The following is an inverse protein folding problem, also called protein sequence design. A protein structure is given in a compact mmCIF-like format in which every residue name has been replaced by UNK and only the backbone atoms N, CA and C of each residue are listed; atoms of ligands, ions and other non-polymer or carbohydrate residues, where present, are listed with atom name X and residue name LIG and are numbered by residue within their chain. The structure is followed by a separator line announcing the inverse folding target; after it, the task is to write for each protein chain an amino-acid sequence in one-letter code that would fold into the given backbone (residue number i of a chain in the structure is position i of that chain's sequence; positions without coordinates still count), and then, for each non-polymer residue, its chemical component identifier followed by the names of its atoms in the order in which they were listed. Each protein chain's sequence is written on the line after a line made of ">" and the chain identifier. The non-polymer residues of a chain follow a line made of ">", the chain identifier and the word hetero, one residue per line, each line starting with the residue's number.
data_IF_430876373694
#
_entry.id   IF_430876373694
#
_cell.length_a   1.000
_cell.length_b   1.000
_cell.length_c   1.000
_cell.angle_alpha   90.00
_cell.angle_beta   90.00
_cell.angle_gamma   90.00
#
_symmetry.space_group_name_H-M   'P 1'
#
loop_
_entity.id
_entity.type
_entity.pdbx_description
1 polymer ?
#
# COMPACT_ATOMS: atom_id res chain seq x y z
N UNK A 1 -2.48 1.65 -7.43
CA UNK A 1 -3.11 2.61 -7.75
C UNK A 1 -4.08 2.74 -6.66
N UNK A 2 -4.51 4.07 -5.58
CA UNK A 2 -5.17 4.36 -4.82
C UNK A 2 -6.42 4.91 -4.72
N UNK A 3 -7.34 4.46 -5.19
CA UNK A 3 -8.64 4.89 -5.61
C UNK A 3 -9.13 5.96 -4.68
N UNK A 4 -8.42 7.10 -4.54
CA UNK A 4 -9.05 8.12 -3.15
C UNK A 4 -9.99 9.09 -3.91
N UNK A 5 -11.99 8.13 -3.18
CA UNK A 5 -12.81 9.07 -3.29
C UNK A 5 -13.13 10.11 -2.02
N UNK A 6 -12.46 11.06 -2.24
CA UNK A 6 -12.52 11.76 -1.32
C UNK A 6 -13.86 12.73 -1.09
N UNK A 7 -14.50 11.92 0.18
CA UNK A 7 -15.38 13.02 0.35
C UNK A 7 -15.07 13.55 1.16
N UNK A 8 -15.79 14.88 1.71
CA UNK A 8 -16.14 15.80 2.71
C UNK A 8 -15.30 15.70 3.71
N UNK A 9 -14.29 16.00 4.46
CA UNK A 9 -13.59 15.88 5.75
C UNK A 9 -14.55 16.27 6.61
N UNK A 10 -15.33 17.37 6.87
CA UNK A 10 -16.07 17.75 7.61
C UNK A 10 -17.27 16.65 8.28
N UNK A 11 -17.96 16.05 7.29
CA UNK A 11 -19.02 15.20 6.88
C UNK A 11 -18.25 13.54 7.79
N UNK A 12 -17.10 13.56 7.44
CA UNK A 12 -15.96 12.69 8.58
C UNK A 12 -15.71 12.71 9.78
N UNK A 13 -15.38 13.87 10.36
CA UNK A 13 -15.67 14.33 11.73
C UNK A 13 -16.63 13.97 12.20
N UNK A 14 -17.99 14.58 11.81
CA UNK A 14 -18.95 14.44 12.13
C UNK A 14 -19.43 12.81 12.77
N UNK A 15 -19.07 11.67 11.63
CA UNK A 15 -18.94 10.68 12.00
C UNK A 15 -17.75 9.92 12.99
N UNK A 16 -17.11 10.62 13.25
CA UNK A 16 -15.85 10.42 14.08
C UNK A 16 -16.11 10.44 15.47
N UNK A 17 -16.52 11.99 15.96
CA UNK A 17 -17.04 12.66 16.67
C UNK A 17 -18.48 12.19 17.51
N UNK A 18 -19.11 11.52 16.15
CA UNK A 18 -20.68 10.59 16.84
C UNK A 18 -19.97 9.24 17.65
N UNK A 19 -19.10 8.44 17.03
CA UNK A 19 -18.66 7.32 18.08
C UNK A 19 -17.57 7.93 19.08
N UNK A 20 -16.91 8.92 19.35
CA UNK A 20 -15.93 9.47 20.01
C UNK A 20 -14.55 9.34 19.76
N UNK A 21 -14.53 8.81 18.87
CA UNK A 21 -13.27 8.43 18.02
C UNK A 21 -12.53 9.67 17.29
N UNK A 22 -11.02 10.02 17.78
CA UNK A 22 -10.38 11.40 17.46
C UNK A 22 -9.00 10.34 16.64
N UNK A 23 -9.18 10.47 15.00
CA UNK A 23 -8.18 9.95 14.46
C UNK A 23 -6.97 10.87 13.96
N UNK A 24 -5.89 11.15 14.91
CA UNK A 24 -4.49 11.99 13.81
C UNK A 24 -4.88 11.93 12.88
N UNK A 25 -4.04 12.56 11.75
CA UNK A 25 -3.49 12.41 10.75
C UNK A 25 -4.43 11.94 9.54
N UNK A 26 -5.80 12.60 9.62
CA UNK A 26 -6.56 11.69 8.84
C UNK A 26 -6.72 12.22 7.42
N UNK A 27 -6.92 11.60 5.96
CA UNK A 27 -6.52 11.43 4.96
C UNK A 27 -7.88 11.19 3.35
N UNK A 28 -8.64 10.03 4.25
CA UNK A 28 -9.92 10.02 3.83
C UNK A 28 -10.39 8.94 4.00
N UNK A 29 -11.67 8.48 3.81
CA UNK A 29 -12.84 7.80 4.23
C UNK A 29 -13.58 6.69 3.00
N UNK A 30 -14.38 5.86 3.80
CA UNK A 30 -14.91 5.03 2.56
C UNK A 30 -15.98 4.45 3.68
N UNK A 31 -17.33 4.22 2.92
CA UNK A 31 -18.46 3.80 3.85
C UNK A 31 -18.49 2.38 2.76
N UNK A 32 -17.96 1.28 3.83
CA UNK A 32 -18.04 0.12 2.85
C UNK A 32 -19.20 -0.81 2.36
N UNK A 33 -20.24 0.12 2.49
CA UNK A 33 -21.70 0.00 1.94
C UNK A 33 -21.65 -0.16 0.36
N UNK A 34 -21.20 1.00 -0.14
CA UNK A 34 -20.95 1.54 -1.44
C UNK A 34 -19.82 0.89 -1.98
N UNK A 35 -19.36 0.43 -1.65
CA UNK A 35 -17.85 -0.34 -1.92
C UNK A 35 -17.59 -1.77 -2.89
N UNK A 36 -16.95 -1.80 -3.91
CA UNK A 36 -16.60 -2.93 -4.57
C UNK A 36 -15.37 -3.74 -4.39
N UNK A 37 -15.79 -5.00 -3.94
CA UNK A 37 -14.78 -6.23 -3.47
C UNK A 37 -13.67 -6.06 -4.89
N UNK A 38 -12.39 -6.14 -4.76
CA UNK A 38 -11.15 -6.01 -5.25
C UNK A 38 -11.34 -7.67 -6.20
N UNK A 39 -11.42 -7.37 -7.45
CA UNK A 39 -11.75 -8.82 -7.99
C UNK A 39 -9.98 -9.94 -8.06
N UNK A 40 -9.99 -10.96 -8.54
CA UNK A 40 -8.71 -11.67 -8.12
C UNK A 40 -7.98 -11.42 -9.52
N UNK A 41 -8.05 -10.56 -10.63
CA UNK A 41 -7.57 -10.41 -11.81
C UNK A 41 -6.97 -8.91 -11.49
N UNK A 42 -7.97 -8.07 -10.56
CA UNK A 42 -7.45 -6.82 -10.02
C UNK A 42 -5.86 -7.04 -9.03
N UNK A 43 -6.11 -8.04 -8.00
CA UNK A 43 -5.30 -8.33 -7.43
C UNK A 43 -3.63 -8.81 -7.78
N UNK A 44 -4.40 -9.84 -8.85
CA UNK A 44 -3.01 -10.11 -9.65
C UNK A 44 -2.28 -9.10 -10.37
N UNK A 45 -2.77 -8.07 -10.79
CA UNK A 45 -2.48 -6.67 -11.30
C UNK A 45 -1.89 -6.26 -10.46
N UNK A 46 -2.42 -5.92 -9.48
CA UNK A 46 -1.45 -4.78 -8.61
C UNK A 46 -0.17 -5.73 -7.73
N UNK A 47 -0.16 -7.41 -7.92
CA UNK A 47 1.11 -7.52 -7.44
C UNK A 47 1.91 -8.16 -8.70
N UNK A 48 1.78 -7.69 -9.57
CA UNK A 48 2.37 -7.39 -10.72
C UNK A 48 3.02 -6.31 -10.74
N UNK A 49 2.67 -5.36 -10.39
CA UNK A 49 2.97 -3.72 -10.75
C UNK A 49 3.90 -3.60 -9.33
N UNK A 50 3.49 -4.62 -7.45
CA UNK A 50 4.63 -4.06 -7.18
C UNK A 50 5.68 -4.84 -7.30
N UNK A 51 5.81 -6.10 -8.21
CA UNK A 51 6.96 -7.08 -8.28
C UNK A 51 7.47 -5.94 -9.23
N UNK A 52 7.19 -5.36 -10.39
CA UNK A 52 8.21 -4.15 -10.97
C UNK A 52 8.57 -3.26 -10.04
N UNK A 53 7.74 -2.61 -9.27
CA UNK A 53 7.77 -1.25 -8.29
C UNK A 53 9.53 -2.10 -6.90
N UNK A 54 9.23 -2.71 -6.59
CA UNK A 54 10.33 -3.70 -6.20
C UNK A 54 11.87 -3.64 -6.81
N UNK A 55 11.27 -4.21 -8.02
CA UNK A 55 12.63 -4.39 -9.11
C UNK A 55 13.15 -3.34 -9.11
N UNK A 56 12.38 -2.16 -9.80
CA UNK A 56 12.71 -0.71 -9.80
C UNK A 56 13.29 -0.18 -9.01
N UNK A 57 13.00 -0.25 -7.41
CA UNK A 57 13.71 0.06 -6.48
C UNK A 57 15.01 -0.22 -5.96
N UNK A 58 15.30 -1.88 -6.50
CA UNK A 58 16.41 -2.55 -6.27
C UNK A 58 17.58 -1.88 -6.70
N UNK A 59 17.29 -1.68 -8.06
CA UNK A 59 17.69 -1.24 -9.61
C UNK A 59 18.56 0.03 -9.51
N UNK A 60 17.39 1.08 -8.44
CA UNK A 60 17.83 2.49 -7.54
C UNK A 60 17.95 2.86 -6.90
N UNK A 61 18.42 1.50 -5.73
CA UNK A 61 19.02 1.46 -4.86
C UNK A 61 20.75 1.34 -4.70
N UNK A 62 21.60 2.39 -4.80
CA UNK A 62 22.71 2.35 -4.83
C UNK A 62 23.18 1.41 -3.95
N UNK A 63 23.46 0.39 -3.00
CA UNK A 63 23.51 -0.50 -2.39
C UNK A 63 23.16 -1.74 -2.00
N UNK A 64 22.42 -2.13 -2.80
CA UNK A 64 21.86 -3.24 -3.35
C UNK A 64 21.99 -3.94 -4.21
N UNK A 65 22.09 -3.57 -5.55
CA UNK A 65 22.37 -4.26 -6.58
C UNK A 65 23.46 -2.93 -7.50
N UNK A 66 24.23 -2.24 -7.27
CA UNK A 66 25.59 -1.30 -7.38
C UNK A 66 26.29 -1.85 -7.37
N UNK A 67 27.44 -1.71 -7.41
CA UNK A 67 28.88 -2.09 -6.84
C UNK A 67 29.36 -1.38 -5.72
N UNK A 68 29.13 -1.24 -5.09
CA UNK A 68 29.51 -0.24 -3.71
C UNK A 68 30.91 0.76 -4.09
N UNK A 69 32.05 -0.10 -4.76
CA UNK A 69 32.95 0.81 -5.28
C UNK A 69 32.51 1.94 -6.60
N UNK A 70 31.47 1.68 -6.81
CA UNK A 70 30.67 2.72 -8.10
C UNK A 70 30.49 4.37 -7.84
N UNK A 71 31.29 5.14 -8.03
CA UNK A 71 30.63 6.44 -7.78
C UNK A 71 29.36 6.83 -7.93
N UNK A 72 28.08 7.32 -6.91
CA UNK A 72 26.64 8.08 -6.94
C UNK A 72 27.12 8.37 -8.08
N UNK A 73 27.53 9.58 -8.75
CA UNK A 73 26.99 10.32 -10.14
C UNK A 73 27.40 9.20 -11.52
N UNK A 74 27.90 8.01 -11.22
CA UNK A 74 28.31 6.97 -12.48
C UNK A 74 27.03 6.10 -12.20
N UNK A 75 26.69 5.80 -11.22
CA UNK A 75 25.27 5.02 -10.99
C UNK A 75 24.01 5.33 -11.87
N UNK A 76 24.13 7.04 -11.79
CA UNK A 76 22.90 7.71 -11.99
C UNK A 76 22.36 7.46 -13.55
N UNK A 77 23.51 7.75 -14.05
CA UNK A 77 23.71 7.43 -15.91
C UNK A 77 23.36 6.51 -16.07
N UNK A 78 23.87 5.28 -15.78
CA UNK A 78 23.59 3.51 -15.69
C UNK A 78 22.29 3.24 -15.29
N UNK A 79 21.09 4.04 -14.78
CA UNK A 79 20.00 3.42 -14.50
C UNK A 79 18.68 3.14 -15.61
N UNK A 80 19.01 4.22 -16.31
CA UNK A 80 18.11 3.57 -17.72
C UNK A 80 18.58 2.45 -18.69
N UNK A 81 19.66 2.04 -18.53
CA UNK A 81 20.02 1.08 -19.23
C UNK A 81 20.09 -0.25 -18.63
N UNK A 82 20.55 -0.38 -17.45
CA UNK A 82 19.85 -0.98 -15.98
C UNK A 82 18.00 -1.68 -16.17
N UNK A 83 17.55 -0.39 -15.89
CA UNK A 83 16.20 -0.62 -15.87
C UNK A 83 16.09 -1.59 -17.34
N UNK A 84 16.12 -0.84 -18.51
CA UNK A 84 16.04 -1.70 -19.72
C UNK A 84 16.51 -3.06 -19.76
N UNK A 85 17.68 -3.43 -19.08
CA UNK A 85 17.76 -4.79 -18.91
C UNK A 85 16.91 -6.16 -18.41
N UNK A 86 16.73 -4.89 -17.17
CA UNK A 86 15.65 -5.78 -16.04
C UNK A 86 14.33 -6.07 -16.00
N UNK A 87 13.83 -4.68 -16.74
CA UNK A 87 12.46 -4.41 -16.98
C UNK A 87 11.56 -4.40 -18.17
N UNK A 88 10.69 -5.14 -18.54
CA UNK A 88 10.34 -4.62 -19.84
C UNK A 88 9.46 -3.26 -19.66
N UNK A 89 9.72 -2.15 -20.56
CA UNK A 89 9.12 -0.47 -20.58
C UNK A 89 7.96 -1.22 -21.67
N UNK A 90 7.04 -0.55 -21.26
CA UNK A 90 6.11 0.12 -22.12
C UNK A 90 5.70 1.47 -23.04
N UNK A 91 6.40 1.89 -24.18
CA UNK A 91 6.15 3.37 -24.50
C UNK A 91 4.94 3.66 -24.95
N UNK A 92 3.79 2.75 -24.83
CA UNK A 92 2.30 3.73 -24.92
C UNK A 92 1.52 4.17 -23.21
N UNK A 93 2.14 3.48 -22.77
CA UNK A 93 1.82 3.98 -20.97
C UNK A 93 2.90 4.82 -20.72
N UNK A 94 4.16 4.78 -21.02
CA UNK A 94 5.13 5.41 -20.18
C UNK A 94 5.85 4.48 -19.10
N UNK A 95 5.21 3.40 -18.58
CA UNK A 95 5.22 2.68 -17.63
C UNK A 95 6.09 1.12 -18.06
N UNK A 96 7.07 0.80 -16.69
CA UNK A 96 7.45 -0.71 -16.77
C UNK A 96 6.37 -1.29 -16.33
N UNK A 97 6.06 -2.53 -17.41
CA UNK A 97 4.75 -3.57 -17.30
C UNK A 97 5.55 -4.76 -16.30
N UNK A 98 6.43 -5.37 -16.93
CA UNK A 98 7.01 -6.52 -16.21
C UNK A 98 8.49 -7.36 -16.00
N UNK A 99 9.01 -7.84 -15.07
CA UNK A 99 10.22 -8.14 -14.64
C UNK A 99 10.56 -9.00 -15.93
N UNK A 100 12.17 -8.99 -15.81
CA UNK A 100 12.70 -10.12 -16.59
C UNK A 100 13.44 -10.82 -16.28
N UNK A 101 12.68 -12.01 -16.01
CA UNK A 101 13.23 -12.75 -14.48
C UNK A 101 14.34 -13.31 -15.44
N UNK A 102 14.42 -13.60 -16.65
CA UNK A 102 15.75 -14.60 -17.24
C UNK A 102 16.96 -14.14 -17.75
N UNK A 103 16.91 -11.96 -17.20
CA UNK A 103 18.36 -11.44 -17.09
C UNK A 103 18.81 -11.42 -15.58
N UNK A 104 17.62 -11.75 -14.55
CA UNK A 104 18.42 -11.17 -13.27
C UNK A 104 18.76 -12.74 -12.55
N UNK A 105 19.70 -13.16 -12.02
CA UNK A 105 20.29 -13.98 -11.39
C UNK A 105 21.51 -14.03 -10.20
N UNK A 106 21.67 -15.12 -9.64
CA UNK A 106 22.44 -14.87 -8.37
C UNK A 106 22.05 -14.11 -7.26
N UNK A 107 22.68 -13.95 -6.69
CA UNK A 107 22.38 -12.88 -5.15
C UNK A 107 21.02 -11.99 -5.31
N UNK A 108 21.44 -11.21 -6.86
CA UNK A 108 20.46 -10.16 -7.40
C UNK A 108 18.45 -10.61 -7.01
N UNK A 109 18.59 -12.02 -8.13
CA UNK A 109 17.59 -12.60 -8.09
C UNK A 109 16.79 -12.83 -7.06
N UNK A 110 17.64 -13.65 -5.73
CA UNK A 110 17.22 -14.00 -4.69
C UNK A 110 16.71 -12.96 -3.51
N UNK A 111 17.51 -11.57 -3.79
CA UNK A 111 17.00 -10.37 -3.03
C UNK A 111 16.24 -9.75 -3.66
N UNK A 112 15.80 -10.04 -5.03
CA UNK A 112 13.99 -9.40 -5.33
C UNK A 112 13.26 -10.37 -5.06
N UNK A 113 13.51 -11.49 -5.52
CA UNK A 113 12.41 -12.60 -4.89
C UNK A 113 11.93 -12.58 -3.89
N UNK A 114 12.97 -12.19 -2.77
CA UNK A 114 12.60 -11.77 -1.46
C UNK A 114 11.88 -10.85 -1.03
N UNK A 115 11.80 -9.49 -1.62
CA UNK A 115 10.74 -8.74 -1.47
C UNK A 115 9.56 -8.59 -2.06
N UNK A 116 9.80 -9.59 -3.29
CA UNK A 116 8.67 -9.53 -4.13
C UNK A 116 7.55 -10.15 -3.45
N UNK A 117 7.95 -11.26 -2.35
CA UNK A 117 7.50 -12.40 -1.67
C UNK A 117 6.86 -11.56 -0.72
N UNK A 118 8.00 -11.31 0.33
CA UNK A 118 7.22 -10.49 1.10
C UNK A 118 6.25 -8.91 0.72
N UNK A 119 5.94 -8.03 0.21
CA UNK A 119 5.07 -7.43 -0.02
C UNK A 119 3.80 -8.12 -0.83
N UNK A 120 4.25 -9.09 -1.61
CA UNK A 120 3.02 -10.04 -2.31
C UNK A 120 2.17 -10.55 -0.78
N UNK A 121 2.37 -10.79 -0.05
CA UNK A 121 1.86 -11.09 1.28
C UNK A 121 1.32 -10.17 1.51
N UNK A 122 1.56 -9.05 1.96
CA UNK A 122 1.15 -7.85 2.13
C UNK A 122 0.16 -7.35 1.30
N UNK A 123 -0.05 -7.56 0.32
CA UNK A 123 -1.18 -7.35 -1.10
C UNK A 123 -1.74 -7.88 -0.42
N UNK A 124 -1.89 -9.15 -0.61
CA UNK A 124 -3.00 -10.47 -0.33
C UNK A 124 -3.73 -9.96 1.17
N UNK A 125 -3.35 -9.99 2.47
CA UNK A 125 -3.46 -9.41 3.53
C UNK A 125 -4.34 -8.26 3.36
N UNK A 126 -3.92 -7.23 2.59
CA UNK A 126 -4.44 -5.96 2.51
C UNK A 126 -6.00 -6.00 1.76
N UNK A 127 -6.16 -6.82 0.85
CA UNK A 127 -7.34 -6.78 -0.49
C UNK A 127 -8.39 -8.48 0.21
N UNK A 128 -7.61 -9.19 1.01
CA UNK A 128 -8.55 -10.31 1.80
C UNK A 128 -9.33 -9.73 2.81
N UNK A 129 -8.34 -8.39 3.98
CA UNK A 129 -9.34 -6.98 5.09
C UNK A 129 -9.86 -6.60 4.17
N UNK A 130 -9.18 -6.02 3.13
CA UNK A 130 -10.32 -5.34 2.51
C UNK A 130 -12.24 -5.74 2.02
N UNK A 131 -11.71 -7.12 1.23
CA UNK A 131 -12.74 -7.74 0.66
C UNK A 131 -13.97 -8.13 1.28
N UNK A 132 -12.99 -8.36 3.13
CA UNK A 132 -13.95 -9.04 4.10
C UNK A 132 -15.28 -7.51 4.68
N UNK A 133 -15.09 -6.44 4.42
CA UNK A 133 -15.63 -5.51 5.18
C UNK A 133 -16.59 -5.22 3.81
N UNK A 134 -16.09 -5.15 2.48
CA UNK A 134 -17.10 -4.81 1.80
C UNK A 134 -18.44 -5.15 1.67
N UNK A 135 -19.48 -3.59 1.28
CA UNK A 135 -20.70 -4.42 1.36
C UNK A 135 -21.60 -3.99 2.73
N UNK A 136 -21.01 -3.95 3.85
CA UNK A 136 -20.95 -3.95 5.08
C UNK A 136 -21.84 -2.85 4.87
N UNK A 137 -22.98 -2.27 5.76
CA UNK A 137 -23.35 -0.92 6.25
C UNK A 137 -23.08 -0.37 7.44
N UNK A 138 -22.27 -1.19 7.86
CA UNK A 138 -22.05 -0.70 9.60
C UNK A 138 -20.65 -0.76 9.81
N UNK A 139 -19.79 -0.31 8.41
CA UNK A 139 -18.43 -0.40 8.48
C UNK A 139 -17.71 0.74 7.57
N UNK A 140 -17.21 1.75 8.66
CA UNK A 140 -15.92 2.84 7.76
C UNK A 140 -14.89 2.28 7.71
N UNK A 141 -14.48 2.51 6.45
CA UNK A 141 -12.71 2.80 6.59
C UNK A 141 -12.20 3.99 6.32
N UNK A 142 -11.08 4.12 7.41
CA UNK A 142 -10.51 5.57 7.39
C UNK A 142 -9.16 5.22 6.93
N UNK A 143 -8.79 5.92 6.07
CA UNK A 143 -7.33 6.13 5.90
C UNK A 143 -6.77 7.32 6.85
N UNK A 144 -5.53 6.83 7.21
CA UNK A 144 -4.58 7.88 7.79
C UNK A 144 -3.12 7.56 7.83
N UNK A 145 -2.50 8.40 7.94
CA UNK A 145 -0.99 8.83 7.98
C UNK A 145 -0.64 8.02 9.49
N UNK A 146 -0.99 6.74 10.02
CA UNK A 146 -0.80 6.52 10.96
C UNK A 146 -0.14 4.85 10.85
N UNK A 147 0.52 4.60 10.07
CA UNK A 147 0.98 3.18 9.70
C UNK A 147 2.59 3.37 10.41
N UNK A 148 2.92 1.69 10.25
CA UNK A 148 4.17 2.09 11.16
C UNK A 148 4.39 2.06 12.28
N UNK A 149 5.75 3.20 12.47
CA UNK A 149 6.30 3.56 13.85
C UNK A 149 4.73 4.73 13.81
N UNK A 150 4.26 5.60 13.66
CA UNK A 150 2.82 5.98 13.67
C UNK A 150 2.33 5.76 14.40
N UNK A 151 1.71 4.73 14.10
CA UNK A 151 0.72 4.24 15.59
C UNK A 151 1.24 4.11 17.13
N UNK A 152 2.87 3.64 16.99
CA UNK A 152 2.86 3.91 18.05
C UNK A 152 3.05 5.24 18.72
N UNK A 153 4.30 6.46 17.77
CA UNK A 153 4.26 7.55 18.50
C UNK A 153 2.80 8.50 18.77
N UNK A 154 1.53 7.57 17.78
CA UNK A 154 0.45 8.39 17.84
C UNK A 154 -0.57 7.45 19.43
N UNK A 155 -0.16 6.47 20.23
CA UNK A 155 -0.72 6.11 21.12
C UNK A 155 -1.69 4.93 20.47
N UNK A 156 -1.27 4.63 19.29
CA UNK A 156 -2.20 3.65 18.76
C UNK A 156 -3.34 2.30 19.70
N UNK A 157 -2.74 1.88 20.53
CA UNK A 157 -2.88 1.28 21.54
C UNK A 157 -4.30 1.44 21.90
N UNK A 158 -4.43 3.08 22.17
CA UNK A 158 -6.16 3.38 22.30
C UNK A 158 -7.22 3.60 21.42
N UNK A 159 -6.65 3.16 20.13
CA UNK A 159 -7.63 3.04 19.17
C UNK A 159 -7.69 1.68 19.26
N UNK A 160 -7.27 0.32 19.54
CA UNK A 160 -7.56 -1.06 19.52
C UNK A 160 -8.46 -1.35 21.00
N UNK A 161 -8.43 -0.43 22.04
CA UNK A 161 -9.45 -0.53 23.01
C UNK A 161 -10.80 0.23 22.63
N UNK A 162 -10.58 0.74 21.59
CA UNK A 162 -12.15 1.54 21.49
C UNK A 162 -13.65 0.29 20.89
N UNK A 163 -14.14 0.43 21.23
CA UNK A 163 -15.46 -0.23 21.22
C UNK A 163 -15.59 -0.50 19.36
N UNK A 164 -15.41 0.90 18.70
CA UNK A 164 -15.92 0.79 17.57
C UNK A 164 -14.30 -0.09 16.72
N UNK A 165 -12.92 -0.08 17.54
CA UNK A 165 -12.49 -0.96 16.53
C UNK A 165 -12.55 -2.03 16.01
N UNK A 166 -11.99 -2.38 14.54
CA UNK A 166 -11.95 -3.89 14.08
C UNK A 166 -10.73 -4.31 13.72
N UNK A 167 -10.01 -3.70 13.18
CA UNK A 167 -8.81 -3.95 12.42
C UNK A 167 -8.17 -2.96 11.76
N UNK A 168 -6.64 -3.06 11.71
CA UNK A 168 -5.62 -1.85 11.33
C UNK A 168 -5.12 -2.56 10.33
N UNK A 169 -4.63 -2.32 8.92
CA UNK A 169 -3.63 -2.68 7.87
C UNK A 169 -2.67 -1.72 7.57
N UNK A 170 -1.84 -1.88 7.15
CA UNK A 170 -0.22 -1.09 7.09
C UNK A 170 -0.65 -1.08 5.16
N UNK A 171 -0.61 0.21 4.74
CA UNK A 171 -0.89 0.06 3.49
C UNK A 171 0.38 -0.40 2.37
N UNK A 172 0.45 -1.03 1.54
CA UNK A 172 1.68 -1.49 0.65
C UNK A 172 2.15 -0.48 -0.06
N UNK A 173 3.15 -0.36 -0.01
CA UNK A 173 4.26 0.66 -0.67
C UNK A 173 4.59 1.89 0.19
N UNK A 174 3.49 2.37 0.99
CA UNK A 174 3.40 2.92 2.02
C UNK A 174 3.17 3.08 3.27
N UNK A 175 4.44 2.31 4.43
CA UNK A 175 3.91 1.86 5.30
C UNK A 175 3.75 3.01 6.59
N UNK A 176 3.83 4.29 5.70
CA UNK A 176 3.43 5.49 6.55
C UNK A 176 1.96 5.86 7.09
N UNK A 177 0.99 5.06 6.06
CA UNK A 177 0.07 5.29 5.75
C UNK A 177 -0.56 3.86 6.10
N UNK A 178 -2.36 3.70 6.55
CA UNK A 178 -2.78 3.03 7.22
C UNK A 178 -4.63 2.90 7.04
N UNK A 179 -4.77 1.77 6.62
CA UNK A 179 -6.51 1.60 6.50
C UNK A 179 -6.70 1.41 8.67
N UNK A 180 -8.24 1.88 8.68
CA UNK A 180 -8.48 1.54 10.17
C UNK A 180 -9.84 1.06 9.45
N UNK A 181 -10.36 0.19 10.19
CA UNK A 181 -11.88 -0.63 9.96
C UNK A 181 -12.63 -0.22 11.35
N UNK A 182 -13.71 0.72 11.07
CA UNK A 182 -14.34 1.22 12.16
C UNK A 182 -15.45 0.74 12.39
N UNK A 183 -16.63 0.07 13.16
CA UNK A 183 -17.76 -0.17 13.57
C UNK A 183 -18.66 1.08 13.79
N UNK A 184 -19.56 1.22 12.72
CA UNK A 184 -20.50 2.52 12.93
C UNK A 184 -22.38 1.65 13.48
N UNK A 185 -22.79 3.00 13.81
CA UNK A 185 -24.36 2.29 13.65
C UNK A 185 -24.68 3.07 12.71
N UNK A 186 -25.73 2.04 12.10
CA UNK A 186 -26.27 2.24 10.66
C UNK A 186 -27.51 3.48 11.01
N UNK A 187 -27.74 3.93 11.97
CA UNK A 187 -28.77 5.30 12.19
C UNK A 187 -27.93 6.47 12.06
N UNK A 188 -26.41 6.21 11.74
CA UNK A 188 -25.27 7.56 11.73
C UNK A 188 -25.11 8.08 10.36
N UNK A 189 -26.02 6.77 9.46
CA UNK A 189 -25.69 7.12 7.90
C UNK A 189 -26.88 7.13 7.25
#
# INVERSE_FOLDING_TARGET
>A
MYLHESYNIEALNFLLDSININIPQLKAFNLMKFTRKITTEELNEMIIENEVANVAALIDDYHRWNDPRLQPTLSYEMKPSKRRRYLKYDEETGWDESVRWENIHGRHRKTAKFECKKDRKNIIKNVTTFNKYVGQDNILRVCARLGGFNWIYFRGDRFTKHPAFLEKIDCVGDSTFCDIYLKISPQLI
#
